data_IF_163173394883
#
_entry.id   IF_163173394883
#
_cell.length_a   1.000
_cell.length_b   1.000
_cell.length_c   1.000
_cell.angle_alpha   90.00
_cell.angle_beta   90.00
_cell.angle_gamma   90.00
#
_symmetry.space_group_name_H-M   'P 1'
#
loop_
_entity.id
_entity.type
_entity.pdbx_description
1 polymer ?
#
# COMPACT_ATOMS: atom_id res chain seq x y z
N UNK A 1 -4.31 -1.08 -22.33
CA UNK A 1 -5.03 -0.58 -21.10
C UNK A 1 -5.69 -1.79 -20.43
N UNK A 2 -5.04 -2.05 -19.60
CA UNK A 2 -4.90 -3.28 -18.69
C UNK A 2 -5.71 -2.86 -17.38
N UNK A 3 -7.06 -3.32 -17.05
CA UNK A 3 -8.21 -2.81 -16.23
C UNK A 3 -7.66 -3.98 -15.17
N UNK A 4 -7.02 -3.56 -13.99
CA UNK A 4 -6.48 -4.29 -13.10
C UNK A 4 -8.35 -4.52 -11.98
N UNK A 5 -8.62 -5.69 -12.35
CA UNK A 5 -9.84 -6.21 -11.82
C UNK A 5 -9.59 -6.12 -10.23
N UNK A 6 -9.90 -5.29 -9.41
CA UNK A 6 -10.11 -5.16 -8.08
C UNK A 6 -11.18 -6.54 -7.91
N UNK A 7 -9.86 -8.23 -6.99
CA UNK A 7 -10.68 -9.13 -6.56
C UNK A 7 -11.30 -8.69 -5.28
N UNK A 8 -12.86 -8.35 -5.71
CA UNK A 8 -13.95 -7.85 -4.41
C UNK A 8 -13.72 -9.79 -3.71
N UNK A 9 -13.25 -9.45 -2.47
CA UNK A 9 -13.75 -10.72 -1.43
C UNK A 9 -15.13 -10.80 -1.90
N UNK A 10 -15.77 -11.71 -1.94
CA UNK A 10 -16.79 -12.20 -1.89
C UNK A 10 -17.34 -12.47 -0.74
N UNK A 11 -17.91 -11.51 0.15
CA UNK A 11 -18.79 -11.25 1.11
C UNK A 11 -20.09 -12.41 0.90
N UNK A 12 -20.11 -14.04 0.94
CA UNK A 12 -20.84 -14.96 0.58
C UNK A 12 -21.45 -14.78 1.71
N UNK A 13 -22.62 -13.80 2.16
CA UNK A 13 -23.59 -13.79 2.56
C UNK A 13 -24.20 -14.77 1.99
N UNK A 14 -24.69 -16.15 2.68
CA UNK A 14 -25.45 -17.12 1.91
C UNK A 14 -26.94 -16.93 1.74
N UNK A 15 -27.52 -16.34 0.55
CA UNK A 15 -28.47 -15.88 0.15
C UNK A 15 -29.76 -16.25 1.33
N UNK A 16 -29.92 -16.99 1.74
CA UNK A 16 -30.60 -17.80 2.44
C UNK A 16 -30.46 -16.43 4.17
N UNK A 17 -29.95 -16.11 4.54
CA UNK A 17 -29.62 -14.96 5.50
C UNK A 17 -30.63 -13.64 5.06
N UNK A 18 -30.83 -13.16 4.02
CA UNK A 18 -31.39 -11.79 3.19
C UNK A 18 -32.63 -11.40 3.98
N UNK A 19 -33.58 -12.84 3.89
CA UNK A 19 -35.21 -12.18 4.44
C UNK A 19 -35.83 -12.67 5.48
N UNK A 20 -34.62 -13.21 6.55
CA UNK A 20 -34.85 -13.74 8.40
C UNK A 20 -35.05 -11.94 9.14
N UNK A 21 -35.95 -11.84 9.41
CA UNK A 21 -36.70 -10.61 10.48
C UNK A 21 -35.23 -11.00 11.49
N UNK A 22 -34.45 -10.07 11.63
CA UNK A 22 -33.41 -9.51 12.85
C UNK A 22 -34.52 -10.01 13.94
N UNK A 23 -34.06 -11.35 14.59
CA UNK A 23 -34.82 -11.63 15.75
C UNK A 23 -34.44 -10.67 16.74
N UNK A 24 -35.13 -9.81 17.41
CA UNK A 24 -35.13 -8.84 18.48
C UNK A 24 -33.99 -9.83 19.84
N UNK A 25 -32.64 -9.22 20.41
CA UNK A 25 -32.25 -9.48 20.78
C UNK A 25 -33.08 -9.60 22.59
N UNK A 26 -32.69 -10.58 22.59
CA UNK A 26 -33.62 -10.78 24.19
C UNK A 26 -32.04 -11.52 25.07
N UNK A 27 -31.62 -11.41 26.15
CA UNK A 27 -30.91 -11.78 26.85
C UNK A 27 -31.11 -13.82 27.64
N UNK A 28 -30.42 -13.98 27.18
CA UNK A 28 -30.62 -15.65 27.94
C UNK A 28 -31.17 -15.54 29.17
N UNK A 29 -32.07 -16.46 29.90
CA UNK A 29 -32.42 -16.25 31.34
C UNK A 29 -31.38 -17.18 31.88
N UNK A 30 -31.38 -16.63 33.50
CA UNK A 30 -29.76 -16.99 34.24
C UNK A 30 -29.79 -18.19 34.14
N UNK A 31 -30.89 -19.29 34.09
CA UNK A 31 -31.16 -20.29 34.28
C UNK A 31 -30.15 -21.03 33.51
N UNK A 32 -30.37 -20.48 32.02
CA UNK A 32 -29.92 -21.30 30.67
C UNK A 32 -28.24 -20.98 30.64
N UNK A 33 -27.63 -20.39 31.16
CA UNK A 33 -26.60 -19.68 31.26
C UNK A 33 -25.73 -20.77 31.98
N UNK A 34 -26.26 -21.37 32.90
CA UNK A 34 -25.18 -22.42 33.70
C UNK A 34 -25.72 -23.94 32.51
N UNK A 35 -26.44 -23.97 31.24
CA UNK A 35 -26.30 -25.48 31.13
C UNK A 35 -24.85 -25.31 29.92
N UNK A 36 -24.38 -26.88 30.56
CA UNK A 36 -23.19 -26.93 29.02
C UNK A 36 -23.40 -26.53 27.68
N UNK A 37 -24.57 -26.71 26.67
CA UNK A 37 -25.01 -26.38 25.76
C UNK A 37 -24.91 -24.69 25.41
N UNK A 38 -24.97 -24.01 26.64
CA UNK A 38 -24.75 -22.57 26.84
C UNK A 38 -23.63 -22.49 26.77
N UNK A 39 -22.66 -23.05 27.41
CA UNK A 39 -21.14 -22.68 27.68
C UNK A 39 -20.39 -22.99 26.60
N UNK A 40 -20.92 -23.92 26.07
CA UNK A 40 -20.05 -24.46 24.38
C UNK A 40 -20.18 -23.77 23.43
N UNK A 41 -21.60 -23.11 23.35
CA UNK A 41 -21.83 -22.05 22.44
C UNK A 41 -20.81 -20.63 22.53
N UNK A 42 -21.50 -20.16 23.85
CA UNK A 42 -20.52 -18.88 24.17
C UNK A 42 -18.96 -19.23 24.22
N UNK A 43 -18.39 -20.42 24.51
CA UNK A 43 -17.04 -20.56 24.46
C UNK A 43 -16.64 -20.43 22.79
N UNK A 44 -17.38 -21.19 21.63
CA UNK A 44 -17.14 -20.89 20.52
C UNK A 44 -17.52 -19.51 20.14
N UNK A 45 -18.51 -18.62 20.27
CA UNK A 45 -19.16 -17.53 20.06
C UNK A 45 -17.57 -16.66 20.52
N UNK A 46 -17.27 -16.51 21.64
CA UNK A 46 -15.87 -16.25 21.94
C UNK A 46 -14.37 -15.92 21.70
N UNK A 47 -14.44 -17.40 20.87
CA UNK A 47 -13.26 -17.69 20.11
C UNK A 47 -13.42 -17.24 18.69
N UNK A 48 -14.57 -16.83 18.07
CA UNK A 48 -14.84 -16.65 16.89
C UNK A 48 -14.93 -15.26 16.61
N UNK A 49 -15.03 -14.11 18.39
CA UNK A 49 -14.91 -13.12 18.03
C UNK A 49 -13.53 -12.64 18.50
N UNK A 50 -12.71 -13.19 19.07
CA UNK A 50 -10.80 -13.29 19.67
C UNK A 50 -10.76 -13.33 17.86
N UNK A 51 -11.08 -14.22 16.87
CA UNK A 51 -9.83 -14.93 15.54
C UNK A 51 -10.87 -13.15 14.79
N UNK A 52 -12.09 -12.61 14.97
CA UNK A 52 -12.52 -11.43 13.88
C UNK A 52 -11.74 -10.03 14.41
N UNK A 53 -11.54 -10.10 15.79
CA UNK A 53 -10.42 -8.97 16.12
C UNK A 53 -9.25 -8.95 15.62
N UNK A 54 -8.99 -10.38 15.89
CA UNK A 54 -7.31 -10.41 15.52
C UNK A 54 -7.47 -10.11 13.81
N UNK A 55 -8.21 -11.05 13.04
CA UNK A 55 -7.79 -10.35 11.75
C UNK A 55 -8.26 -8.64 11.39
N UNK A 56 -9.09 -8.20 12.18
CA UNK A 56 -9.33 -6.53 11.77
C UNK A 56 -8.39 -6.16 12.19
N UNK A 57 -7.40 -6.32 13.30
CA UNK A 57 -6.03 -5.56 13.99
C UNK A 57 -5.39 -5.55 13.08
N UNK A 58 -5.05 -6.66 12.24
CA UNK A 58 -3.77 -7.03 11.07
C UNK A 58 -4.11 -6.62 10.02
N UNK A 59 -4.94 -6.46 9.51
CA UNK A 59 -5.63 -5.60 8.54
C UNK A 59 -5.46 -4.11 9.08
N UNK A 60 -5.70 -3.63 9.85
CA UNK A 60 -5.55 -1.74 10.05
C UNK A 60 -3.79 -1.90 9.73
N UNK A 61 -3.27 -3.17 10.56
CA UNK A 61 -2.01 -2.82 10.31
C UNK A 61 -1.17 -2.40 9.11
N UNK A 62 -1.82 -3.77 8.38
CA UNK A 62 -0.99 -3.87 7.00
C UNK A 62 -1.50 -2.33 6.14
N UNK A 63 -2.89 -1.75 6.67
CA UNK A 63 -3.09 -0.72 5.82
C UNK A 63 -2.43 0.55 6.16
N UNK A 64 -1.83 0.56 7.20
CA UNK A 64 -0.68 1.62 7.90
C UNK A 64 0.32 1.50 7.00
N UNK A 65 0.65 0.24 7.09
CA UNK A 65 2.19 0.11 6.34
C UNK A 65 2.23 0.33 4.83
N UNK A 66 1.16 -0.04 3.90
CA UNK A 66 1.06 0.58 2.81
C UNK A 66 0.85 1.85 2.70
N UNK A 67 0.37 3.04 3.72
CA UNK A 67 -0.15 3.96 3.57
C UNK A 67 1.48 4.43 3.75
N UNK A 68 2.61 3.84 4.99
CA UNK A 68 3.95 4.56 5.02
C UNK A 68 4.42 4.18 3.35
N UNK A 69 4.56 2.96 2.96
CA UNK A 69 4.95 2.97 1.93
C UNK A 69 4.47 4.02 0.66
N UNK A 70 3.46 3.94 0.37
CA UNK A 70 2.99 4.73 -0.40
C UNK A 70 3.62 6.21 -0.07
N UNK A 71 3.48 6.93 0.49
CA UNK A 71 3.92 7.96 1.67
C UNK A 71 5.40 8.27 1.07
N UNK A 72 6.31 7.16 1.44
CA UNK A 72 7.62 7.43 0.97
C UNK A 72 7.85 7.29 -0.94
N UNK A 73 7.09 6.46 -1.29
CA UNK A 73 7.35 6.24 -2.56
C UNK A 73 6.72 8.07 -3.24
N UNK A 74 6.03 8.31 -2.63
CA UNK A 74 5.53 9.92 -3.19
C UNK A 74 6.24 10.64 -3.00
N UNK A 75 7.08 10.59 -1.74
CA UNK A 75 8.28 11.41 -1.74
C UNK A 75 9.66 11.70 -2.79
N UNK A 76 9.84 10.18 -2.94
CA UNK A 76 10.53 10.16 -4.06
C UNK A 76 11.02 10.68 -5.42
N UNK A 77 9.33 10.14 -5.46
CA UNK A 77 8.50 10.69 -6.89
C UNK A 77 9.00 12.31 -6.66
N UNK A 78 8.58 12.88 -5.86
CA UNK A 78 8.63 14.24 -5.83
C UNK A 78 10.18 15.17 -5.63
N UNK A 79 11.34 14.30 -5.32
CA UNK A 79 12.29 14.44 -5.21
C UNK A 79 13.42 14.25 -6.68
N UNK A 80 12.47 13.44 -7.68
CA UNK A 80 12.96 12.82 -8.46
C UNK A 80 12.48 14.37 -9.95
N UNK A 81 11.48 14.51 -9.87
CA UNK A 81 10.47 15.49 -10.49
C UNK A 81 11.40 17.25 -10.36
N UNK A 82 11.55 17.46 -8.97
CA UNK A 82 12.37 18.63 -8.63
C UNK A 82 13.59 18.64 -9.20
N UNK A 83 14.55 17.30 -9.42
CA UNK A 83 15.61 17.18 -10.16
C UNK A 83 15.88 17.68 -11.82
N UNK A 84 14.55 17.01 -12.70
CA UNK A 84 14.18 17.06 -13.73
C UNK A 84 13.93 18.42 -13.67
N UNK A 85 13.20 19.00 -13.21
CA UNK A 85 12.89 20.71 -13.15
C UNK A 85 14.20 21.41 -13.13
N UNK A 86 15.18 21.30 -12.08
CA UNK A 86 16.44 21.89 -12.28
C UNK A 86 17.54 21.69 -13.79
N UNK A 87 17.42 20.28 -13.98
CA UNK A 87 18.44 19.99 -15.29
C UNK A 87 17.84 20.40 -16.42
N UNK A 88 16.19 20.44 -16.70
CA UNK A 88 15.21 21.02 -17.82
C UNK A 88 15.86 22.63 -17.92
N UNK A 89 15.58 23.34 -16.59
CA UNK A 89 16.03 24.95 -16.37
C UNK A 89 17.69 25.09 -16.69
N UNK A 90 18.28 23.99 -16.81
CA UNK A 90 19.88 24.25 -16.71
C UNK A 90 20.13 24.07 -18.40
N UNK A 91 19.55 23.05 -18.92
CA UNK A 91 19.56 22.86 -20.28
C UNK A 91 18.97 24.14 -21.17
N UNK A 92 18.03 24.54 -20.59
CA UNK A 92 17.17 25.79 -21.53
C UNK A 92 18.54 27.25 -21.38
N UNK A 93 18.89 27.34 -20.00
CA UNK A 93 20.26 28.14 -19.84
C UNK A 93 21.51 27.71 -20.78
N UNK A 94 21.61 26.60 -21.08
CA UNK A 94 23.06 26.21 -22.08
C UNK A 94 22.46 26.34 -23.25
N UNK A 95 21.34 26.29 -23.86
CA UNK A 95 20.36 26.37 -25.38
C UNK A 95 21.19 28.12 -25.34
N UNK A 96 20.08 28.78 -24.87
CA UNK A 96 20.52 30.33 -24.81
C UNK A 96 21.58 30.40 -25.37
N UNK A 97 22.47 30.31 -24.29
CA UNK A 97 24.18 30.22 -24.11
C UNK A 97 24.80 30.35 -25.83
N UNK A 98 24.47 28.37 -25.99
CA UNK A 98 24.86 28.60 -27.54
C UNK A 98 24.32 28.97 -28.45
N UNK A 99 23.04 29.79 -28.37
CA UNK A 99 22.32 31.09 -29.56
C UNK A 99 23.23 32.21 -29.34
N UNK A 100 24.23 32.18 -28.64
CA UNK A 100 25.31 33.49 -28.62
C UNK A 100 26.51 32.77 -28.49
N UNK A 101 26.81 32.11 -29.30
CA UNK A 101 28.43 31.43 -29.89
C UNK A 101 29.27 31.04 -29.30
N UNK A 102 28.67 30.56 -27.61
CA UNK A 102 29.44 30.03 -26.54
C UNK A 102 29.66 28.29 -27.01
N UNK A 103 30.49 27.84 -26.70
CA UNK A 103 30.84 26.41 -26.56
C UNK A 103 30.48 25.36 -25.59
N UNK A 104 29.24 24.80 -25.26
CA UNK A 104 28.14 24.37 -24.26
C UNK A 104 29.14 23.02 -23.97
N UNK A 105 29.36 22.32 -25.02
CA UNK A 105 29.43 20.71 -25.21
C UNK A 105 29.70 19.93 -24.26
N UNK A 106 30.60 20.73 -23.29
CA UNK A 106 31.41 19.92 -22.15
C UNK A 106 30.21 19.65 -20.48
N UNK A 107 29.66 20.77 -20.58
CA UNK A 107 28.23 21.23 -19.53
C UNK A 107 27.14 19.99 -19.78
N UNK A 108 26.64 19.97 -21.21
CA UNK A 108 25.75 19.22 -21.73
C UNK A 108 26.11 17.80 -21.39
N UNK A 109 26.88 17.00 -21.74
CA UNK A 109 27.42 15.98 -21.10
C UNK A 109 27.50 15.53 -19.64
N UNK A 110 28.36 16.40 -18.79
CA UNK A 110 28.05 16.53 -17.54
C UNK A 110 26.60 16.33 -16.85
N UNK A 111 25.62 16.84 -17.78
CA UNK A 111 24.15 17.06 -17.43
C UNK A 111 23.34 15.50 -17.52
N UNK A 112 23.94 15.30 -18.76
CA UNK A 112 23.24 14.10 -19.41
C UNK A 112 24.15 12.99 -18.64
N UNK A 113 25.24 13.12 -17.96
CA UNK A 113 25.83 11.79 -17.07
C UNK A 113 25.24 11.83 -15.38
N UNK A 114 25.13 13.32 -15.02
CA UNK A 114 24.42 13.33 -13.22
C UNK A 114 22.73 12.74 -13.57
N UNK A 115 21.91 12.81 -14.92
CA UNK A 115 20.88 12.76 -15.14
C UNK A 115 20.57 11.12 -15.09
N UNK A 116 21.36 10.47 -15.81
CA UNK A 116 21.79 9.13 -15.78
C UNK A 116 21.86 8.59 -14.70
N UNK A 117 22.71 8.62 -13.90
CA UNK A 117 23.34 8.71 -12.80
C UNK A 117 21.94 8.52 -11.60
N UNK A 118 21.36 10.02 -11.74
CA UNK A 118 19.89 10.32 -10.50
C UNK A 118 18.83 9.00 -10.76
N UNK A 119 18.81 8.59 -12.13
CA UNK A 119 17.84 7.47 -12.70
C UNK A 119 18.37 6.41 -12.29
N UNK A 120 19.41 6.02 -12.72
CA UNK A 120 20.13 4.63 -11.73
C UNK A 120 20.23 4.67 -10.51
N UNK A 121 20.55 5.41 -9.77
CA UNK A 121 20.10 5.31 -8.36
C UNK A 121 18.31 5.35 -7.67
N UNK A 122 17.73 5.93 -8.56
CA UNK A 122 16.06 5.91 -8.04
C UNK A 122 15.45 4.88 -8.22
N UNK A 123 15.93 4.18 -9.49
CA UNK A 123 15.66 2.71 -9.94
C UNK A 123 16.16 1.49 -8.97
N UNK A 124 17.12 2.01 -8.72
CA UNK A 124 17.69 0.90 -7.30
C UNK A 124 16.86 0.88 -6.12
N UNK A 125 16.92 2.45 -5.49
CA UNK A 125 16.21 2.89 -4.38
C UNK A 125 14.83 2.21 -4.77
N UNK A 126 14.18 1.95 -5.61
CA UNK A 126 12.49 1.84 -5.46
C UNK A 126 12.84 0.52 -6.04
N UNK A 127 14.12 -0.78 -6.82
CA UNK A 127 13.86 -1.73 -6.58
C UNK A 127 14.18 -2.32 -5.18
N UNK A 128 15.02 -1.87 -4.29
CA UNK A 128 15.38 -2.69 -2.93
C UNK A 128 13.77 -2.31 -2.26
N UNK A 129 13.14 -1.16 -2.15
CA UNK A 129 11.49 -0.90 -1.59
C UNK A 129 10.48 -1.93 -1.76
N UNK A 130 10.33 -2.82 -3.10
CA UNK A 130 9.97 -3.59 -3.56
C UNK A 130 10.43 -4.93 -3.59
N UNK A 131 11.53 -5.40 -3.20
CA UNK A 131 12.21 -6.59 -2.85
C UNK A 131 12.52 -6.96 -1.51
N UNK A 132 12.28 -5.99 -0.32
CA UNK A 132 11.93 -5.96 0.41
C UNK A 132 10.46 -6.83 0.99
N UNK A 133 9.90 -6.26 -0.21
CA UNK A 133 8.43 -7.18 -0.12
C UNK A 133 8.21 -8.85 -0.30
N UNK A 134 9.29 -9.22 -1.18
CA UNK A 134 8.75 -10.61 -1.72
C UNK A 134 9.87 -11.63 -0.55
N UNK A 135 10.57 -10.96 0.59
CA UNK A 135 11.13 -11.74 1.15
C UNK A 135 10.47 -12.21 2.69
N UNK A 136 9.01 -11.12 2.96
CA UNK A 136 8.11 -12.08 3.75
C UNK A 136 6.89 -12.75 3.73
N UNK A 137 7.20 -13.36 2.61
CA UNK A 137 6.13 -14.26 2.38
C UNK A 137 6.55 -15.89 1.97
N UNK A 138 7.41 -16.48 3.36
CA UNK A 138 7.78 -17.28 3.45
C UNK A 138 8.12 -17.79 4.82
N UNK A 139 7.59 -17.99 5.63
CA UNK A 139 7.47 -18.84 6.68
C UNK A 139 6.62 -19.03 7.59
N UNK A 140 6.03 -20.06 7.92
CA UNK A 140 4.69 -20.75 9.24
C UNK A 140 3.36 -20.67 8.88
#
# INVERSE_FOLDING_TARGET
MSEQRHREIPCILTETAVNDPRRPYSRAANDMKSTSRYMDRRHRNNTAVKQFRSRSKNKMQLTEEEIKRYTHLTELFKQQRQRLESARETLETLVQRHVHGEDVTAHAYELINSEVLARATFRQELREQLSDDEVTVEDG
#
